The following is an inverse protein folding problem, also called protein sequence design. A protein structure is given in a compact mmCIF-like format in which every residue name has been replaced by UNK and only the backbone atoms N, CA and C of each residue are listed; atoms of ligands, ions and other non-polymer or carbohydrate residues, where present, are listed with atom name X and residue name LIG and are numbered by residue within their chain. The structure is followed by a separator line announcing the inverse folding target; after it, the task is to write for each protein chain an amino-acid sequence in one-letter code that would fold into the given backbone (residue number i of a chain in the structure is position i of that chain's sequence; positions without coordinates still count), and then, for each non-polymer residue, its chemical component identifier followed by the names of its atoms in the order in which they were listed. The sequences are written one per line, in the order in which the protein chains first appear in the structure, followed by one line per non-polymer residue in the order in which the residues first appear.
data_IF_983010734236
#
_entry.id   IF_983010734236
#
_cell.length_a   1.000
_cell.length_b   1.000
_cell.length_c   1.000
_cell.angle_alpha   90.00
_cell.angle_beta   90.00
_cell.angle_gamma   90.00
#
_symmetry.space_group_name_H-M   'P 1'
#
loop_
_entity.id
_entity.type
_entity.pdbx_description
1 polymer ?
#
# COMPACT_ATOMS: atom_id res chain seq x y z
N UNK A 1 -8.52 -1.54 -19.05
CA UNK A 1 -7.38 -0.81 -19.21
C UNK A 1 -6.08 -1.60 -18.63
N UNK A 2 -5.30 -1.65 -19.58
CA UNK A 2 -3.67 -2.29 -19.21
C UNK A 2 -2.88 -1.97 -17.99
N UNK A 3 -2.83 -2.84 -17.11
CA UNK A 3 -2.01 -2.24 -15.27
C UNK A 3 -0.46 -2.41 -15.77
N UNK A 4 0.29 -1.88 -16.09
CA UNK A 4 1.57 -1.96 -16.46
C UNK A 4 2.22 -1.82 -15.14
N UNK A 5 3.19 -2.33 -13.92
CA UNK A 5 4.14 -2.59 -13.12
C UNK A 5 5.44 -2.40 -13.74
N UNK A 6 6.13 -1.03 -13.43
CA UNK A 6 7.12 -1.08 -13.76
C UNK A 6 8.40 -1.63 -12.26
N UNK A 7 9.18 -2.26 -12.18
CA UNK A 7 9.91 -2.74 -10.76
C UNK A 7 11.63 -1.82 -11.61
N UNK A 8 11.81 -0.92 -11.04
CA UNK A 8 12.93 0.19 -11.26
C UNK A 8 14.28 -0.85 -10.84
N UNK A 9 14.63 -1.18 -9.51
CA UNK A 9 15.26 -1.96 -9.02
C UNK A 9 14.92 -3.21 -8.31
N UNK A 10 15.50 -4.36 -8.22
CA UNK A 10 15.41 -5.50 -6.88
C UNK A 10 17.01 -5.20 -6.98
N UNK A 11 17.52 -4.90 -5.89
CA UNK A 11 18.71 -5.08 -5.06
C UNK A 11 18.58 -6.69 -4.64
N UNK A 12 19.18 -7.68 -5.33
CA UNK A 12 19.37 -8.93 -4.35
C UNK A 12 20.24 -8.66 -3.34
N UNK A 13 19.54 -7.93 -1.97
CA UNK A 13 20.83 -8.64 -1.23
C UNK A 13 20.83 -9.58 -0.55
N UNK A 14 21.84 -10.40 -0.67
CA UNK A 14 21.69 -12.09 0.18
C UNK A 14 20.70 -12.44 0.91
N UNK A 15 19.52 -13.05 0.23
CA UNK A 15 18.26 -13.51 0.96
C UNK A 15 17.35 -12.41 0.79
N UNK A 16 17.26 -11.07 0.57
CA UNK A 16 15.92 -9.73 0.68
C UNK A 16 15.76 -9.06 0.12
N UNK A 17 15.16 -8.50 -0.14
CA UNK A 17 14.65 -7.35 -1.65
C UNK A 17 14.24 -6.13 -1.01
N UNK A 18 15.39 -5.35 -1.33
CA UNK A 18 14.69 -3.76 -0.76
C UNK A 18 14.13 -3.30 -2.40
N UNK A 19 13.83 -2.11 -2.58
CA UNK A 19 12.90 -1.77 -3.52
C UNK A 19 12.38 -0.80 -3.37
N UNK A 20 11.86 -0.06 -4.96
CA UNK A 20 10.89 0.96 -5.46
C UNK A 20 10.20 0.12 -6.25
N UNK A 21 8.92 -0.08 -6.37
CA UNK A 21 7.86 -0.34 -7.35
C UNK A 21 6.87 0.61 -7.38
N UNK A 22 6.68 0.93 -8.49
CA UNK A 22 6.10 2.00 -9.60
C UNK A 22 4.68 1.19 -10.14
N UNK A 23 3.35 2.03 -9.68
CA UNK A 23 2.62 1.47 -10.70
C UNK A 23 1.90 2.38 -11.88
N UNK A 24 1.62 2.01 -12.73
CA UNK A 24 1.22 3.24 -14.05
C UNK A 24 -0.12 2.88 -14.64
N UNK A 25 -0.98 3.76 -14.30
CA UNK A 25 -2.50 3.97 -15.48
C UNK A 25 -2.33 4.60 -16.55
N UNK A 26 -2.37 3.54 -17.42
CA UNK A 26 -1.68 4.31 -19.04
C UNK A 26 -0.68 5.43 -18.29
N UNK A 27 -0.79 6.46 -19.03
CA UNK A 27 0.65 7.27 -18.86
C UNK A 27 0.69 8.38 -17.73
N UNK A 28 -0.37 7.78 -16.83
CA UNK A 28 -0.16 8.67 -15.28
C UNK A 28 0.67 7.49 -14.37
N UNK A 29 1.51 8.16 -13.37
CA UNK A 29 1.84 7.04 -12.25
C UNK A 29 0.60 7.27 -11.20
N UNK A 30 0.41 6.08 -10.91
CA UNK A 30 -0.62 5.58 -9.74
C UNK A 30 -0.09 5.57 -8.70
N UNK A 31 1.10 4.81 -8.55
CA UNK A 31 1.52 4.49 -7.12
C UNK A 31 2.99 3.90 -7.10
N UNK A 32 3.86 4.26 -5.90
CA UNK A 32 5.21 4.62 -5.60
C UNK A 32 5.13 4.26 -4.41
N UNK A 33 5.90 2.92 -4.25
CA UNK A 33 6.29 1.70 -2.65
C UNK A 33 7.64 1.64 -2.91
N UNK A 34 7.84 2.06 -1.73
CA UNK A 34 9.28 1.95 -1.29
C UNK A 34 9.18 0.93 0.10
N UNK A 35 9.99 -0.75 -0.14
CA UNK A 35 9.73 -1.15 0.81
C UNK A 35 11.22 -1.90 1.25
N UNK A 36 11.49 -2.12 2.55
CA UNK A 36 12.47 -3.24 3.07
C UNK A 36 12.42 -4.15 4.11
N UNK A 37 12.89 -5.17 3.69
CA UNK A 37 12.95 -6.12 4.71
C UNK A 37 14.07 -5.47 6.02
N UNK A 38 13.64 -6.61 7.18
CA UNK A 38 14.97 -7.24 7.56
C UNK A 38 16.40 -7.56 7.20
N UNK A 39 17.33 -7.49 7.26
CA UNK A 39 18.22 -7.82 6.63
C UNK A 39 19.36 -8.49 8.25
N UNK A 40 20.41 -9.48 7.68
CA UNK A 40 21.22 -9.71 8.80
C UNK A 40 21.75 -8.44 9.64
N UNK A 41 22.18 -7.43 8.70
CA UNK A 41 22.25 -6.14 9.58
C UNK A 41 21.27 -5.13 9.80
N UNK A 42 20.09 -5.73 9.42
CA UNK A 42 19.16 -4.41 10.09
C UNK A 42 17.90 -5.54 10.43
N UNK A 43 17.77 -5.36 11.86
CA UNK A 43 17.18 -5.99 12.63
C UNK A 43 15.51 -5.41 13.08
N UNK A 44 15.23 -6.36 13.35
CA UNK A 44 13.43 -5.46 13.76
C UNK A 44 13.31 -4.41 14.28
N UNK A 45 14.03 -4.40 15.13
CA UNK A 45 14.24 -2.98 15.90
C UNK A 45 14.51 -1.83 15.32
N UNK A 46 15.76 -1.81 14.15
CA UNK A 46 15.69 -0.86 13.29
C UNK A 46 14.68 -0.68 12.34
N UNK A 47 13.93 -1.52 12.12
CA UNK A 47 12.82 -1.60 11.40
C UNK A 47 11.65 -0.81 12.02
N UNK A 48 11.03 -1.19 13.29
CA UNK A 48 10.73 -0.52 14.07
C UNK A 48 10.87 0.89 14.72
N UNK A 49 12.17 1.46 14.67
CA UNK A 49 12.65 2.79 15.04
C UNK A 49 12.66 3.64 13.66
N UNK A 50 12.71 3.23 12.58
CA UNK A 50 12.48 3.57 10.92
C UNK A 50 10.45 4.01 10.97
N UNK A 51 9.86 2.99 11.61
CA UNK A 51 8.73 3.10 10.96
C UNK A 51 7.98 4.14 12.14
N UNK A 52 8.59 4.52 13.27
CA UNK A 52 8.37 5.65 14.27
C UNK A 52 9.22 7.01 13.87
N UNK A 53 9.95 6.74 13.21
CA UNK A 53 10.49 8.18 12.54
C UNK A 53 9.32 8.70 11.74
N UNK A 54 9.66 7.62 10.39
CA UNK A 54 8.57 8.33 9.67
C UNK A 54 7.16 8.69 9.97
N UNK A 55 6.33 7.78 10.34
CA UNK A 55 5.37 7.97 11.05
C UNK A 55 5.30 10.12 12.10
N UNK A 56 6.04 9.91 13.05
CA UNK A 56 6.17 11.14 13.03
C UNK A 56 6.49 12.25 12.21
N UNK A 57 7.50 12.01 11.39
CA UNK A 57 7.40 13.19 10.16
C UNK A 57 6.42 13.45 9.13
N UNK A 58 5.66 12.17 9.48
CA UNK A 58 4.37 12.54 8.57
C UNK A 58 2.95 12.62 9.26
N UNK A 59 3.25 12.23 10.73
CA UNK A 59 1.97 13.37 11.61
C UNK A 59 2.70 14.80 11.51
N UNK A 60 3.57 15.48 11.90
CA UNK A 60 4.22 16.46 11.81
C UNK A 60 3.39 17.35 10.59
N UNK A 61 4.01 16.60 9.49
CA UNK A 61 3.58 17.22 8.14
C UNK A 61 1.83 17.22 7.46
N UNK A 62 1.30 16.22 8.18
CA UNK A 62 -0.24 16.07 7.46
C UNK A 62 -1.38 15.66 8.58
N UNK A 63 -0.92 15.82 10.03
CA UNK A 63 -1.49 15.54 11.21
C UNK A 63 -1.59 13.61 11.60
N UNK A 64 -2.12 13.78 12.46
CA UNK A 64 -2.50 12.43 12.55
C UNK A 64 -2.90 11.52 11.71
N UNK A 65 -2.25 10.24 11.24
CA UNK A 65 -2.73 9.14 10.49
C UNK A 65 -3.69 8.44 11.17
N UNK A 66 -4.50 7.94 10.20
CA UNK A 66 -5.68 6.55 10.58
C UNK A 66 -4.98 5.25 10.85
N UNK A 67 -4.86 4.74 11.80
CA UNK A 67 -4.26 3.28 12.08
C UNK A 67 -5.57 2.86 12.04
N UNK A 68 -4.97 1.24 11.32
CA UNK A 68 -5.57 0.15 11.25
C UNK A 68 -4.20 -0.93 11.74
N UNK A 69 -4.70 -2.14 12.70
CA UNK A 69 -3.97 -3.44 12.73
C UNK A 69 -4.80 -4.50 12.28
N UNK A 70 -4.32 -5.74 11.81
CA UNK A 70 -4.75 -6.77 11.26
C UNK A 70 -3.71 -7.69 11.81
N UNK A 71 -3.96 -8.86 13.04
CA UNK A 71 -2.86 -9.49 13.11
C UNK A 71 -1.36 -8.66 13.41
N UNK A 72 -0.16 -9.06 12.94
CA UNK A 72 1.09 -8.51 13.33
C UNK A 72 1.19 -6.98 12.31
N UNK A 73 0.24 -7.06 10.89
CA UNK A 73 0.42 -5.68 10.13
C UNK A 73 -0.10 -4.68 10.90
N UNK A 74 0.39 -3.47 11.37
CA UNK A 74 0.09 -2.44 11.40
C UNK A 74 -0.03 -1.41 10.34
N UNK A 75 -0.89 -0.61 10.13
CA UNK A 75 -1.18 0.10 9.07
C UNK A 75 -1.04 1.92 9.31
N UNK A 76 -0.50 2.94 9.06
CA UNK A 76 -0.80 3.81 9.18
C UNK A 76 -1.44 4.79 7.76
N UNK A 77 -2.69 5.59 8.10
CA UNK A 77 -3.02 5.85 6.46
C UNK A 77 -2.89 7.44 6.82
N UNK A 78 -2.34 7.90 5.60
CA UNK A 78 -2.61 9.92 5.80
C UNK A 78 -3.35 9.87 4.40
N UNK A 79 -4.51 10.99 4.73
CA UNK A 79 -5.37 11.60 3.17
C UNK A 79 -4.74 12.77 2.74
N UNK A 80 -4.47 13.05 1.79
CA UNK A 80 -3.96 14.18 1.30
C UNK A 80 -5.57 14.67 0.12
N UNK A 81 -5.27 15.49 -0.40
CA UNK A 81 -6.47 16.06 -1.60
C UNK A 81 -6.05 15.29 -2.75
N UNK A 82 -4.69 14.96 -2.84
CA UNK A 82 -4.38 14.00 -3.56
C UNK A 82 -3.93 12.58 -4.27
N UNK A 83 -3.50 12.43 -2.75
CA UNK A 83 -2.51 11.39 -2.56
C UNK A 83 -2.93 10.25 -0.90
N UNK A 84 -3.04 9.08 -1.27
CA UNK A 84 -3.27 8.57 -0.12
C UNK A 84 -1.67 8.01 0.46
N UNK A 85 -0.90 8.19 1.49
CA UNK A 85 0.08 7.43 1.87
C UNK A 85 -0.06 6.78 3.19
N UNK A 86 0.42 5.74 2.98
CA UNK A 86 0.49 4.39 3.81
C UNK A 86 1.84 3.85 4.17
N UNK A 87 2.18 3.61 5.51
CA UNK A 87 2.92 3.24 6.47
C UNK A 87 2.72 2.10 6.67
N UNK A 88 3.17 0.81 6.32
CA UNK A 88 2.78 -0.55 6.94
C UNK A 88 4.16 -1.18 7.51
N UNK A 89 3.60 -1.55 8.63
CA UNK A 89 4.68 -1.97 9.81
C UNK A 89 4.16 -3.75 10.11
N UNK A 90 5.22 -4.49 9.79
CA UNK A 90 4.60 -6.21 9.85
C UNK A 90 5.54 -7.11 9.72
N UNK A 91 5.11 -8.20 10.04
CA UNK A 91 6.08 -9.29 9.82
C UNK A 91 5.19 -10.26 9.02
N UNK A 92 5.89 -10.46 7.87
CA UNK A 92 5.50 -11.23 6.52
C UNK A 92 6.00 -12.22 6.54
N UNK A 93 5.79 -13.43 5.56
CA UNK A 93 6.59 -14.83 5.83
C UNK A 93 7.69 -14.42 5.48
N UNK A 94 8.82 -13.45 5.59
CA UNK A 94 9.90 -13.39 5.28
C UNK A 94 10.32 -12.73 6.29
N UNK A 95 10.27 -12.24 7.39
CA UNK A 95 10.14 -11.82 8.91
C UNK A 95 9.61 -10.04 8.84
N UNK A 96 10.30 -9.27 9.91
CA UNK A 96 9.60 -7.80 9.91
C UNK A 96 9.88 -7.51 8.43
N UNK A 97 9.28 -6.34 8.16
CA UNK A 97 8.91 -5.07 7.15
C UNK A 97 8.74 -4.05 7.24
N UNK A 98 9.11 -3.13 6.69
CA UNK A 98 8.80 -2.06 6.53
C UNK A 98 8.41 -1.49 4.95
N UNK A 99 7.11 -0.89 5.08
CA UNK A 99 6.63 -0.26 3.37
C UNK A 99 5.93 1.17 3.81
N UNK A 100 6.24 1.84 2.49
CA UNK A 100 5.79 3.39 2.35
C UNK A 100 5.53 3.53 1.01
N UNK A 101 3.87 3.68 0.95
CA UNK A 101 3.38 3.32 -0.52
C UNK A 101 2.55 4.79 -0.04
N UNK A 102 2.87 5.69 -1.58
CA UNK A 102 2.09 6.82 -1.99
C UNK A 102 0.90 6.45 -3.08
N UNK A 103 -0.60 6.16 -3.63
CA UNK A 103 -1.00 6.08 -3.98
C UNK A 103 -1.74 7.31 -4.77
N UNK A 104 -1.65 8.14 -5.84
CA UNK A 104 -2.46 9.23 -6.64
C UNK A 104 -3.86 8.71 -6.57
N UNK A 105 -4.50 9.29 -5.87
CA UNK A 105 -5.99 9.17 -5.99
C UNK A 105 -6.68 9.32 -6.87
N UNK A 106 -6.20 10.51 -7.54
CA UNK A 106 -6.90 11.28 -8.84
C UNK A 106 -6.04 10.66 -9.76
N UNK A 107 -5.19 9.92 -10.31
CA UNK A 107 -4.54 9.31 -10.97
C UNK A 107 -5.23 7.73 -11.02
N UNK A 108 -5.47 7.08 -9.49
CA UNK A 108 -6.66 5.90 -9.85
C UNK A 108 -7.44 5.97 -10.94
N UNK A 109 -8.33 6.88 -11.59
CA UNK A 109 -9.71 7.59 -11.93
C UNK A 109 -10.35 7.59 -10.79
N UNK A 110 -11.39 8.65 -10.98
CA UNK A 110 -12.66 8.75 -10.03
C UNK A 110 -12.81 7.35 -10.15
N UNK A 111 -13.33 6.56 -9.00
CA UNK A 111 -14.44 5.51 -9.34
C UNK A 111 -15.60 5.73 -9.95
N UNK A 112 -15.41 5.73 -11.66
CA UNK A 112 -16.42 5.97 -12.19
C UNK A 112 -17.66 5.97 -11.32
N UNK A 113 -18.33 6.39 -10.41
CA UNK A 113 -19.77 5.98 -10.14
C UNK A 113 -20.21 5.16 -11.71
N UNK A 114 -19.84 4.32 -11.83
CA UNK A 114 -20.92 3.17 -12.14
C UNK A 114 -21.86 3.26 -10.86
N UNK A 115 -22.82 3.94 -11.17
CA UNK A 115 -24.24 4.06 -10.59
C UNK A 115 -23.90 2.66 -10.92
N UNK A 116 -24.22 1.69 -9.79
CA UNK A 116 -24.44 0.42 -9.66
C UNK A 116 -25.79 0.44 -9.95
N UNK A 117 -26.57 0.40 -11.01
CA UNK A 117 -27.66 0.03 -11.83
C UNK A 117 -28.11 -0.71 -10.11
N UNK A 118 -29.24 0.05 -9.65
CA UNK A 118 -29.82 -0.97 -8.42
C UNK A 118 -30.35 -2.14 -9.14
N UNK A 119 -29.66 -3.26 -9.04
CA UNK A 119 -30.33 -4.85 -9.28
C UNK A 119 -30.76 -4.86 -7.86
N UNK A 120 -32.05 -5.38 -8.20
CA UNK A 120 -33.06 -5.55 -7.38
C UNK A 120 -32.45 -6.73 -6.60
N UNK A 121 -32.19 -6.87 -5.48
CA UNK A 121 -31.96 -7.97 -4.61
C UNK A 121 -32.70 -9.44 -5.29
N UNK A 122 -31.97 -10.38 -5.76
CA UNK A 122 -33.03 -11.38 -6.12
C UNK A 122 -32.28 -12.29 -5.16
N UNK A 123 -33.35 -13.26 -4.70
CA UNK A 123 -33.03 -14.34 -3.76
C UNK A 123 -32.37 -15.72 -4.39
N UNK A 124 -31.38 -16.31 -3.77
CA UNK A 124 -30.44 -17.47 -4.64
C UNK A 124 -31.26 -17.84 -5.35
N UNK A 125 -32.81 -18.58 -5.21
CA UNK A 125 -33.24 -19.63 -5.52
C UNK A 125 -33.93 -18.86 -6.90
N UNK A 126 -33.57 -18.13 -7.24
CA UNK A 126 -34.37 -17.44 -8.78
C UNK A 126 -33.12 -16.95 -9.91
N UNK A 127 -31.96 -17.20 -9.57
CA UNK A 127 -30.87 -17.51 -10.51
C UNK A 127 -31.05 -19.06 -10.67
N UNK A 128 -31.50 -18.97 -12.38
CA UNK A 128 -31.58 -20.45 -13.08
C UNK A 128 -30.18 -19.99 -13.81
N UNK A 129 -29.08 -21.30 -13.59
CA UNK A 129 -27.85 -21.46 -14.55
C UNK A 129 -26.96 -21.23 -13.28
N UNK A 130 -26.63 -22.37 -12.76
CA UNK A 130 -25.54 -22.74 -12.65
C UNK A 130 -25.45 -24.09 -12.12
#
# INVERSE_FOLDING_TARGET
MKRDKVVYSRVPLANRTVGLEYEFNGDSLLSATYYYYTTPAITEADVQAASAELEALLTEKYGPGKVAQVGELRTVNWLTPRTQIRLALGNIDRGWSLEIGYLCRVCAGDPKTTVQQKVPWKARKDIKDL
#
